data_IF_685164037212
#
_entry.id   IF_685164037212
#
_cell.length_a   1.000
_cell.length_b   1.000
_cell.length_c   1.000
_cell.angle_alpha   90.00
_cell.angle_beta   90.00
_cell.angle_gamma   90.00
#
_symmetry.space_group_name_H-M   'P 1'
#
loop_
_entity.id
_entity.type
_entity.pdbx_description
1 polymer ?
#
# COMPACT_ATOMS: atom_id res chain seq x y z
N UNK A 1 25.29 35.37 -48.16
CA UNK A 1 24.98 34.59 -47.66
C UNK A 1 25.32 33.82 -46.18
N UNK A 2 25.24 34.49 -45.05
CA UNK A 2 25.35 34.60 -43.65
C UNK A 2 24.04 34.05 -42.82
N UNK A 3 24.00 32.21 -42.45
CA UNK A 3 23.71 31.64 -42.00
C UNK A 3 23.10 32.09 -40.12
N UNK A 4 22.15 32.12 -40.08
CA UNK A 4 21.84 32.20 -39.10
C UNK A 4 21.61 31.21 -38.10
N UNK A 5 22.24 30.29 -37.48
CA UNK A 5 21.71 29.36 -36.51
C UNK A 5 20.78 29.44 -35.33
N UNK A 6 19.56 29.25 -35.51
CA UNK A 6 18.71 29.75 -34.50
C UNK A 6 18.41 28.22 -33.47
N UNK A 7 19.03 28.81 -32.60
CA UNK A 7 19.46 27.45 -31.08
C UNK A 7 18.44 27.59 -30.56
N UNK A 8 17.14 26.41 -30.65
CA UNK A 8 15.90 26.45 -30.07
C UNK A 8 16.57 25.69 -28.67
N UNK A 9 16.41 26.10 -28.00
CA UNK A 9 16.76 25.47 -26.38
C UNK A 9 15.14 24.71 -26.29
N UNK A 10 14.99 23.55 -26.26
CA UNK A 10 13.44 22.83 -26.06
C UNK A 10 13.58 22.52 -24.88
N UNK A 11 13.00 23.49 -23.73
CA UNK A 11 12.92 23.43 -22.59
C UNK A 11 11.77 22.35 -22.09
N UNK A 12 12.47 21.08 -21.77
CA UNK A 12 11.44 19.97 -21.68
C UNK A 12 11.19 19.94 -20.00
N UNK A 13 9.62 21.07 -19.67
CA UNK A 13 9.53 21.04 -18.32
C UNK A 13 8.98 19.50 -18.21
N UNK A 14 9.81 18.41 -17.88
CA UNK A 14 9.37 17.63 -17.57
C UNK A 14 8.26 17.87 -15.99
N UNK A 15 6.66 17.58 -16.63
CA UNK A 15 5.95 17.36 -15.43
C UNK A 15 6.35 16.58 -14.64
N UNK A 16 7.11 16.71 -13.61
CA UNK A 16 6.70 15.97 -12.41
C UNK A 16 5.41 15.69 -11.86
N UNK A 17 5.35 14.57 -12.01
CA UNK A 17 3.98 13.75 -11.43
C UNK A 17 4.27 14.23 -9.93
N UNK A 18 3.49 14.48 -9.65
CA UNK A 18 3.52 15.37 -8.07
C UNK A 18 3.23 13.72 -7.36
N UNK A 19 3.65 13.35 -6.79
CA UNK A 19 3.66 11.95 -6.32
C UNK A 19 2.75 12.17 -4.69
N UNK A 20 1.27 11.85 -4.66
CA UNK A 20 0.97 11.90 -3.26
C UNK A 20 1.63 11.53 -1.98
N UNK A 21 2.90 11.76 -1.81
CA UNK A 21 3.64 11.53 -0.50
C UNK A 21 2.28 11.55 0.80
N UNK A 22 2.16 9.93 0.84
CA UNK A 22 1.82 9.69 2.60
C UNK A 22 3.06 10.90 3.90
N UNK A 23 2.39 11.64 4.07
CA UNK A 23 3.88 12.44 4.99
C UNK A 23 4.27 12.02 6.04
N UNK A 24 3.96 10.65 6.48
CA UNK A 24 5.04 9.82 6.63
C UNK A 24 4.05 8.75 7.48
N UNK A 25 4.49 7.34 7.10
CA UNK A 25 4.65 6.08 7.66
C UNK A 25 5.31 5.88 8.94
N UNK A 26 5.69 6.34 9.64
CA UNK A 26 6.73 6.83 10.86
C UNK A 26 5.68 6.95 12.10
N UNK A 27 5.46 5.91 12.85
CA UNK A 27 4.88 6.14 14.12
C UNK A 27 5.50 5.57 15.34
N UNK A 28 5.61 6.37 16.17
CA UNK A 28 6.15 5.70 17.69
C UNK A 28 5.16 5.55 18.93
N UNK A 29 5.45 4.73 19.55
CA UNK A 29 4.33 4.12 20.36
C UNK A 29 5.79 3.85 21.70
N UNK A 30 5.27 4.72 23.15
CA UNK A 30 6.40 4.72 23.93
C UNK A 30 7.36 4.82 23.72
N UNK A 31 8.46 3.73 23.40
CA UNK A 31 10.19 3.89 22.74
C UNK A 31 10.13 2.85 21.98
N UNK A 32 9.27 2.56 20.87
CA UNK A 32 9.38 1.86 19.76
C UNK A 32 9.12 3.00 18.63
N UNK A 33 9.84 3.34 17.95
CA UNK A 33 9.78 3.79 16.44
C UNK A 33 9.55 2.67 15.40
N UNK A 34 8.55 3.02 14.70
CA UNK A 34 8.74 1.74 13.97
C UNK A 34 8.19 3.27 12.34
N UNK A 35 9.38 2.88 11.51
CA UNK A 35 9.02 3.43 9.82
C UNK A 35 9.01 2.33 8.71
N UNK A 36 7.68 2.65 8.18
CA UNK A 36 6.99 1.46 7.11
C UNK A 36 7.23 2.32 6.37
N UNK A 37 7.98 3.70 6.22
CA UNK A 37 8.43 4.06 4.67
C UNK A 37 8.82 2.96 4.34
N UNK A 38 9.90 2.16 4.96
CA UNK A 38 11.29 1.74 4.18
C UNK A 38 10.43 0.14 2.97
N UNK A 39 9.07 0.03 3.40
CA UNK A 39 7.85 -0.59 2.77
C UNK A 39 7.87 -0.34 1.45
N UNK A 40 7.79 1.05 1.07
CA UNK A 40 6.79 2.09 0.42
C UNK A 40 7.50 1.61 -1.46
N UNK A 41 8.80 1.39 -1.00
CA UNK A 41 9.13 0.16 -2.55
C UNK A 41 9.01 -1.26 -2.93
N UNK A 42 8.47 -1.81 -2.05
CA UNK A 42 8.17 -3.39 -2.21
C UNK A 42 6.34 -3.53 -1.96
N UNK A 43 6.09 -3.79 -3.45
CA UNK A 43 4.70 -4.66 -3.52
C UNK A 43 4.42 -6.17 -3.44
N UNK A 44 3.83 -6.38 -2.35
CA UNK A 44 3.58 -7.43 -1.58
C UNK A 44 2.37 -8.08 -1.96
N UNK A 45 2.40 -9.72 -2.33
CA UNK A 45 1.34 -10.32 -2.92
C UNK A 45 0.86 -11.44 -2.21
N UNK A 46 -0.72 -11.41 -2.13
CA UNK A 46 -0.98 -12.63 -1.62
C UNK A 46 -1.95 -13.42 -2.77
N UNK A 47 -2.01 -14.44 -2.19
CA UNK A 47 -3.03 -15.33 -3.03
C UNK A 47 -4.38 -16.52 -2.25
N UNK A 48 -5.08 -16.48 -2.51
CA UNK A 48 -6.16 -17.54 -1.65
C UNK A 48 -6.63 -18.59 -2.69
N UNK A 49 -7.76 -19.05 -2.21
CA UNK A 49 -8.13 -19.94 -3.63
C UNK A 49 -9.09 -19.39 -4.76
N UNK A 50 -9.80 -17.97 -4.34
CA UNK A 50 -10.46 -17.09 -5.79
C UNK A 50 -9.79 -16.14 -6.24
N UNK A 51 -9.08 -15.38 -5.43
CA UNK A 51 -8.47 -14.41 -5.49
C UNK A 51 -6.79 -13.52 -5.31
N UNK A 52 -6.34 -13.12 -6.27
CA UNK A 52 -5.03 -12.61 -5.92
C UNK A 52 -5.18 -11.00 -5.72
N UNK A 53 -4.15 -10.80 -4.87
CA UNK A 53 -4.07 -10.26 -4.06
C UNK A 53 -2.69 -8.89 -4.02
N UNK A 54 -2.68 -7.61 -4.14
CA UNK A 54 -1.27 -6.81 -3.98
C UNK A 54 -1.59 -5.74 -3.00
N UNK A 55 -0.07 -4.93 -2.51
CA UNK A 55 -0.39 -4.18 -2.21
C UNK A 55 1.25 -3.54 -1.58
N UNK A 56 0.65 -2.46 -1.57
CA UNK A 56 2.03 -1.43 -1.65
C UNK A 56 2.34 -0.96 -0.07
N UNK A 57 2.77 -1.19 0.92
CA UNK A 57 2.62 -0.11 1.87
C UNK A 57 3.55 0.82 2.11
N UNK A 58 2.34 2.29 2.73
CA UNK A 58 2.92 3.30 2.31
C UNK A 58 3.25 4.02 0.67
N UNK A 59 2.57 3.38 -0.46
CA UNK A 59 2.52 4.04 -1.42
C UNK A 59 1.53 3.53 -2.33
N UNK A 60 1.55 3.98 -3.85
CA UNK A 60 0.31 3.51 -4.79
C UNK A 60 0.88 2.15 -5.03
N UNK A 61 -0.15 1.36 -5.01
CA UNK A 61 -0.24 -0.16 -5.96
C UNK A 61 0.48 -0.09 -7.32
N UNK A 62 1.18 -0.37 -7.79
CA UNK A 62 1.43 -0.41 -9.15
C UNK A 62 0.12 -1.49 -10.05
N UNK A 63 -0.47 -0.44 -11.14
CA UNK A 63 -1.23 -1.55 -12.13
C UNK A 63 -0.94 -2.43 -12.43
N UNK A 64 0.29 -3.01 -12.97
CA UNK A 64 0.84 -4.12 -13.23
C UNK A 64 0.57 -5.21 -12.38
N UNK A 65 0.43 -5.05 -10.73
CA UNK A 65 0.19 -5.92 -10.07
C UNK A 65 -1.24 -6.03 -10.05
N UNK A 66 -1.71 -5.39 -10.19
CA UNK A 66 -3.86 -4.97 -10.49
C UNK A 66 -3.85 -5.13 -11.94
N UNK A 67 -3.33 -6.29 -12.42
CA UNK A 67 -3.58 -6.89 -13.92
C UNK A 67 -3.61 -5.75 -15.10
N UNK A 68 -3.10 -5.04 -14.92
CA UNK A 68 -2.97 -3.41 -15.94
C UNK A 68 -4.40 -3.04 -15.79
N UNK A 69 -4.82 -2.96 -14.16
CA UNK A 69 -6.08 -1.83 -14.12
C UNK A 69 -5.72 0.01 -13.74
N UNK A 70 -6.32 0.58 -14.08
CA UNK A 70 -5.65 1.81 -13.73
C UNK A 70 -6.15 2.28 -12.35
N UNK A 71 -4.70 2.40 -11.48
CA UNK A 71 -4.78 2.57 -10.29
C UNK A 71 -4.35 4.24 -10.08
N UNK A 72 -5.37 5.27 -9.51
CA UNK A 72 -4.75 6.47 -9.60
C UNK A 72 -4.24 7.07 -8.50
N UNK A 73 -5.07 6.39 -7.22
CA UNK A 73 -4.42 6.37 -5.54
C UNK A 73 -4.81 5.31 -4.88
N UNK A 74 -4.62 4.30 -5.22
CA UNK A 74 -4.74 2.72 -4.70
C UNK A 74 -3.55 2.23 -3.89
N UNK A 75 -3.92 1.99 -3.05
CA UNK A 75 -2.83 1.36 -2.44
C UNK A 75 -2.61 -0.61 -2.47
N UNK A 76 -3.86 -1.18 -2.73
CA UNK A 76 -3.74 -2.31 -2.68
C UNK A 76 -5.19 -2.76 -3.56
N UNK A 77 -5.19 -3.77 -4.32
CA UNK A 77 -6.31 -4.59 -4.96
C UNK A 77 -6.72 -5.85 -4.84
N UNK A 78 -7.73 -6.30 -4.78
CA UNK A 78 -7.95 -7.68 -5.06
C UNK A 78 -8.57 -7.96 -6.46
N UNK A 79 -7.88 -9.45 -7.27
CA UNK A 79 -8.28 -9.68 -8.29
C UNK A 79 -8.91 -10.99 -8.45
N UNK A 80 -10.39 -11.08 -8.82
CA UNK A 80 -11.36 -12.45 -8.76
C UNK A 80 -10.80 -12.88 -9.99
N UNK A 81 -10.67 -14.52 -9.96
CA UNK A 81 -10.16 -15.06 -11.17
C UNK A 81 -11.32 -15.85 -11.27
N UNK A 82 -12.23 -16.14 -10.33
CA UNK A 82 -13.63 -16.63 -10.85
C UNK A 82 -14.77 -16.36 -11.84
N UNK A 83 -14.30 -14.83 -11.70
CA UNK A 83 -15.94 -14.03 -12.20
C UNK A 83 -15.68 -13.05 -13.45
N UNK A 84 -16.15 -13.50 -14.38
CA UNK A 84 -16.20 -13.05 -15.63
C UNK A 84 -16.97 -12.08 -16.11
N UNK A 85 -18.06 -11.54 -15.43
CA UNK A 85 -18.75 -10.76 -15.89
C UNK A 85 -19.09 -9.37 -15.48
N UNK A 86 -18.60 -8.56 -14.76
CA UNK A 86 -18.88 -7.18 -14.48
C UNK A 86 -17.68 -6.47 -14.07
N UNK A 87 -16.61 -6.91 -13.08
CA UNK A 87 -15.58 -6.21 -12.86
C UNK A 87 -14.58 -7.52 -12.11
N UNK A 88 -13.58 -8.01 -12.52
CA UNK A 88 -12.83 -8.93 -12.25
C UNK A 88 -11.91 -8.53 -10.65
N UNK A 89 -12.13 -6.61 -10.76
CA UNK A 89 -11.36 -5.85 -9.70
C UNK A 89 -11.73 -5.40 -8.64
N UNK A 90 -11.28 -5.27 -7.24
CA UNK A 90 -11.70 -3.86 -6.49
C UNK A 90 -10.81 -3.73 -5.52
N UNK A 91 -10.84 -2.46 -5.30
CA UNK A 91 -9.46 -1.79 -4.30
C UNK A 91 -10.22 -2.34 -2.87
N UNK A 92 -9.40 -2.57 -2.50
CA UNK A 92 -9.38 -2.62 -0.44
C UNK A 92 -8.99 -1.42 -0.27
N UNK A 93 -8.36 -0.64 -0.71
CA UNK A 93 -7.86 0.84 0.53
C UNK A 93 -7.37 1.32 -0.96
N UNK A 94 -7.55 2.80 -0.82
CA UNK A 94 -7.17 4.39 -1.45
C UNK A 94 -6.67 5.16 -0.53
N UNK A 95 -5.56 6.19 -0.95
CA UNK A 95 -5.23 7.06 -0.71
C UNK A 95 -6.28 8.05 -0.47
N UNK A 96 -7.19 8.56 0.84
CA UNK A 96 -7.63 9.85 0.76
C UNK A 96 -6.94 11.30 0.22
N UNK A 97 -7.99 11.75 -0.58
CA UNK A 97 -7.32 12.41 -2.07
C UNK A 97 -7.18 14.20 -1.28
N UNK A 98 -7.94 14.30 -0.08
CA UNK A 98 -7.54 15.21 1.33
C UNK A 98 -8.72 15.04 2.36
N UNK A 99 -7.18 15.31 3.60
CA UNK A 99 -6.35 15.56 3.49
C UNK A 99 -5.07 14.19 3.44
N UNK A 100 -4.11 14.07 2.66
CA UNK A 100 -3.27 12.76 2.40
C UNK A 100 -3.28 11.99 3.12
N UNK A 101 -3.85 10.58 3.40
CA UNK A 101 -4.03 9.44 4.17
C UNK A 101 -4.96 9.67 5.58
N UNK A 102 -5.57 10.58 5.44
CA UNK A 102 -6.35 10.53 6.71
C UNK A 102 -7.29 9.26 7.28
N UNK A 103 -7.47 8.53 6.25
CA UNK A 103 -7.85 6.65 6.41
C UNK A 103 -6.77 5.96 7.19
N UNK A 104 -5.82 5.66 7.11
CA UNK A 104 -4.86 5.04 8.04
C UNK A 104 -4.52 5.01 9.37
N UNK A 105 -4.79 4.45 10.30
CA UNK A 105 -4.42 4.62 11.61
C UNK A 105 -3.64 3.32 12.31
N UNK A 106 -2.81 3.86 13.11
CA UNK A 106 -1.69 2.80 13.71
C UNK A 106 -1.71 2.75 15.27
N UNK A 107 -1.98 1.05 15.31
CA UNK A 107 -1.35 0.62 16.43
C UNK A 107 -0.29 0.07 17.04
N UNK A 108 0.43 -0.20 18.60
CA UNK A 108 1.25 -1.21 18.58
C UNK A 108 0.60 -2.64 18.38
N UNK A 109 1.11 -3.65 18.09
CA UNK A 109 1.06 -5.02 17.26
C UNK A 109 0.54 -5.52 19.19
N UNK A 110 -0.74 -6.31 19.66
CA UNK A 110 -1.11 -6.50 20.36
C UNK A 110 -0.78 -8.13 21.15
N UNK A 111 0.47 -8.77 19.76
CA UNK A 111 1.42 -9.42 20.25
C UNK A 111 2.14 -9.12 21.64
N UNK A 112 2.52 -7.22 21.54
CA UNK A 112 3.39 -6.69 22.59
C UNK A 112 4.09 -5.95 21.96
N UNK A 113 4.82 -4.81 23.22
CA UNK A 113 5.87 -4.19 22.20
C UNK A 113 7.07 -4.30 21.79
N UNK A 114 7.43 -3.87 20.57
CA UNK A 114 8.44 -3.97 20.02
C UNK A 114 7.82 -5.27 18.83
N UNK A 115 6.85 -5.65 19.03
CA UNK A 115 6.78 -7.45 18.63
C UNK A 115 6.37 -7.05 16.63
N UNK A 116 5.83 -5.51 16.46
CA UNK A 116 5.29 -4.58 15.06
C UNK A 116 4.45 -3.69 15.48
N UNK A 117 3.63 -3.45 14.29
CA UNK A 117 2.33 -2.45 14.24
C UNK A 117 1.53 -3.10 13.11
N UNK A 118 -0.09 -2.50 14.01
CA UNK A 118 -0.80 -2.96 13.02
C UNK A 118 -1.23 -1.55 12.67
N UNK A 119 -1.94 -1.32 10.97
CA UNK A 119 -2.06 -0.38 9.80
C UNK A 119 -3.61 -0.73 9.84
N UNK A 120 -4.60 0.11 10.44
CA UNK A 120 -5.50 0.12 9.80
C UNK A 120 -6.44 1.33 8.44
N UNK A 121 -7.03 0.33 7.44
CA UNK A 121 -7.31 1.60 6.39
C UNK A 121 -9.02 1.25 5.95
N UNK A 122 -9.30 2.74 5.44
CA UNK A 122 -11.00 2.29 5.48
C UNK A 122 -11.45 2.86 4.23
N UNK A 123 -10.72 3.29 2.87
CA UNK A 123 -10.96 3.56 1.91
C UNK A 123 -11.23 3.03 0.75
N UNK A 124 -11.41 1.54 0.79
CA UNK A 124 -11.51 0.78 -0.30
C UNK A 124 -12.79 0.97 -1.17
N UNK A 125 -13.01 0.18 -2.20
CA UNK A 125 -14.35 0.48 -3.05
C UNK A 125 -15.58 -0.21 -1.89
N UNK A 126 -16.72 0.59 -2.72
CA UNK A 126 -17.71 0.09 -1.77
C UNK A 126 -18.17 -1.33 -1.81
N UNK A 127 -18.93 -2.38 -0.74
CA UNK A 127 -19.15 -3.49 -0.66
C UNK A 127 -20.17 -3.67 -0.03
N UNK A 128 -21.06 -4.40 -0.49
CA UNK A 128 -22.77 -4.62 0.41
C UNK A 128 -23.23 -3.33 1.29
N UNK A 129 -22.71 -2.04 0.80
CA UNK A 129 -23.52 -0.84 1.50
C UNK A 129 -22.19 -0.17 2.86
N UNK A 130 -21.17 -1.37 2.82
CA UNK A 130 -19.94 -0.45 3.75
C UNK A 130 -19.01 -0.44 2.77
N UNK A 131 -18.03 0.82 3.37
CA UNK A 131 -16.70 0.66 2.55
C UNK A 131 -15.64 -0.60 2.69
N UNK A 132 -14.79 -0.74 1.83
CA UNK A 132 -13.82 -2.14 2.22
C UNK A 132 -12.65 -1.62 2.82
N UNK A 133 -12.40 -1.91 3.89
CA UNK A 133 -10.97 -1.95 4.53
C UNK A 133 -10.35 -3.15 4.84
N UNK A 134 -8.59 -2.56 5.49
CA UNK A 134 -7.71 -3.40 5.47
C UNK A 134 -7.44 -3.28 6.75
N UNK A 135 -6.87 -4.67 7.92
CA UNK A 135 -6.66 -4.56 8.98
C UNK A 135 -4.96 -4.89 8.14
N UNK A 136 -3.70 -4.73 8.39
CA UNK A 136 -2.49 -5.30 8.17
C UNK A 136 -2.01 -5.14 9.58
N UNK A 137 -1.58 -6.52 10.01
CA UNK A 137 -0.42 -6.66 10.78
C UNK A 137 0.99 -6.98 10.04
N UNK A 138 1.67 -5.28 10.71
CA UNK A 138 3.04 -5.98 10.13
C UNK A 138 3.99 -6.92 11.18
N UNK A 139 4.60 -7.88 11.04
CA UNK A 139 5.46 -8.69 11.83
C UNK A 139 6.58 -8.27 12.25
N UNK A 140 7.54 -8.27 13.33
CA UNK A 140 8.76 -7.74 13.38
C UNK A 140 9.15 -9.15 12.98
N UNK A 141 10.21 -9.30 12.11
CA UNK A 141 10.81 -10.30 11.48
C UNK A 141 12.55 -10.08 10.77
N UNK A 142 13.77 -9.82 11.51
CA UNK A 142 14.82 -9.11 11.55
C UNK A 142 15.38 -9.82 10.20
N UNK A 143 15.15 -11.09 9.69
CA UNK A 143 15.54 -12.47 8.60
C UNK A 143 14.84 -11.73 7.55
N UNK A 144 13.90 -11.00 7.20
CA UNK A 144 12.55 -10.71 6.01
C UNK A 144 12.92 -9.25 5.87
N UNK A 145 14.28 -9.24 4.95
CA UNK A 145 14.79 -8.00 4.47
C UNK A 145 13.88 -7.53 3.53
N UNK A 146 13.46 -8.40 2.34
CA UNK A 146 12.65 -8.11 0.89
C UNK A 146 11.48 -9.09 1.30
N UNK A 147 10.51 -8.65 1.69
CA UNK A 147 8.95 -9.02 1.68
C UNK A 147 8.42 -8.85 0.64
N UNK A 148 8.09 -9.93 -0.49
CA UNK A 148 6.99 -10.19 -1.37
C UNK A 148 5.95 -10.68 -0.92
N UNK A 149 5.47 -11.61 0.22
CA UNK A 149 4.41 -12.46 0.22
C UNK A 149 3.68 -11.65 1.28
N UNK A 150 2.37 -11.38 1.25
CA UNK A 150 1.42 -11.35 2.31
C UNK A 150 0.85 -12.38 2.72
N UNK A 151 0.00 -12.58 4.25
CA UNK A 151 -0.47 -13.85 3.94
C UNK A 151 -2.15 -13.23 4.89
N UNK A 152 -3.00 -13.47 3.75
CA UNK A 152 -4.21 -13.38 4.09
C UNK A 152 -4.67 -14.41 5.38
N UNK A 153 -5.83 -13.43 6.27
CA UNK A 153 -5.82 -14.61 7.61
C UNK A 153 -7.31 -14.43 7.84
N UNK A 154 -8.02 -13.47 7.22
CA UNK A 154 -9.74 -13.39 7.71
C UNK A 154 -10.01 -12.23 5.90
N UNK A 155 -10.68 -12.69 5.14
CA UNK A 155 -11.74 -12.05 5.06
C UNK A 155 -13.43 -11.94 5.40
N UNK A 156 -13.90 -11.01 5.73
CA UNK A 156 -15.41 -11.10 6.26
C UNK A 156 -16.13 -9.70 5.58
N UNK A 157 -16.76 -9.99 4.70
CA UNK A 157 -17.31 -9.14 4.21
C UNK A 157 -17.27 -8.12 3.84
N UNK A 158 -16.05 -7.53 3.45
CA UNK A 158 -15.17 -6.42 2.80
C UNK A 158 -14.40 -5.91 4.26
N UNK A 159 -14.19 -6.83 4.91
CA UNK A 159 -12.62 -6.67 5.80
C UNK A 159 -11.78 -7.83 5.91
N UNK A 160 -10.72 -7.39 5.55
CA UNK A 160 -9.30 -7.61 5.14
C UNK A 160 -8.31 -7.69 5.81
N UNK A 161 -8.06 -9.31 6.56
CA UNK A 161 -7.10 -9.16 7.48
C UNK A 161 -6.09 -9.70 6.90
N UNK A 162 -4.65 -8.96 7.21
CA UNK A 162 -3.20 -9.44 6.36
C UNK A 162 -2.02 -9.33 7.51
N UNK A 163 -1.35 -10.20 7.29
CA UNK A 163 -0.57 -10.76 8.20
C UNK A 163 1.31 -10.38 7.12
N UNK A 164 2.02 -9.40 7.72
CA UNK A 164 3.27 -9.24 6.81
C UNK A 164 4.26 -9.73 7.71
N UNK A 165 5.29 -9.88 7.60
CA UNK A 165 6.55 -10.38 8.08
C UNK A 165 7.78 -9.69 7.50
N UNK A 166 8.18 -8.33 8.22
CA UNK A 166 9.37 -8.01 7.49
C UNK A 166 10.53 -7.38 8.65
N UNK A 167 11.21 -6.95 8.32
CA UNK A 167 12.53 -6.53 8.86
C UNK A 167 12.44 -4.64 9.43
N UNK A 168 11.70 -4.09 8.50
CA UNK A 168 11.12 -2.90 8.48
C UNK A 168 10.35 -2.42 9.53
N UNK A 169 9.29 -4.11 10.06
CA UNK A 169 8.05 -3.76 11.13
C UNK A 169 8.78 -3.84 12.43
N UNK A 170 10.16 -3.78 12.58
CA UNK A 170 10.91 -4.28 13.91
C UNK A 170 11.14 -2.24 14.44
N UNK A 171 11.08 -2.29 15.69
CA UNK A 171 11.16 -0.99 16.18
C UNK A 171 12.68 -0.51 15.67
N UNK A 172 13.52 0.95 15.69
CA UNK A 172 14.46 1.24 14.98
C UNK A 172 15.60 1.38 16.39
N UNK A 173 14.97 1.39 17.60
CA UNK A 173 15.90 1.88 18.56
C UNK A 173 16.31 0.59 19.52
N UNK A 174 16.28 -0.62 18.90
CA UNK A 174 16.64 -1.89 18.98
C UNK A 174 17.86 -2.69 19.21
#
# INVERSE_FOLDING_TARGET
MRSSFLVLIIVSVILNNVECDMYSCVQTFGSNTYDLNRLSQFTLLGIDDQYDYAFTPCSLVPSIACHGHIVENEMSCQYDRSFQMWSTMSFLDSKSRWPPNANATYTESPDGPGTGIVMTTTNGDPCFGVTRYMRIKFICDRTVEQPMNMTIVEEIRCDFHVNIRAAQACPRNQ
#
